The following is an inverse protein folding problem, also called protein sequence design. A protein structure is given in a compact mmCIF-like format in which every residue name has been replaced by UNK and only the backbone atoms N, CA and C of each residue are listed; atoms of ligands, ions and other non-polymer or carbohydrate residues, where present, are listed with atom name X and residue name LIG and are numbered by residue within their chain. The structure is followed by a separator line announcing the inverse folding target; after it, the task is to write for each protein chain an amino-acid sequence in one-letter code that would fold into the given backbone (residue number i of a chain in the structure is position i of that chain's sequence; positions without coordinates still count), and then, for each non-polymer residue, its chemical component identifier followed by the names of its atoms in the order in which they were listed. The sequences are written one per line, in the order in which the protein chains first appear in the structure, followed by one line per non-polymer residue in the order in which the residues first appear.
data_IF_699523274119
#
_entry.id   IF_699523274119
#
_cell.length_a   1.000
_cell.length_b   1.000
_cell.length_c   1.000
_cell.angle_alpha   90.00
_cell.angle_beta   90.00
_cell.angle_gamma   90.00
#
_symmetry.space_group_name_H-M   'P 1'
#
loop_
_entity.id
_entity.type
_entity.pdbx_description
1 polymer ?
#
# COMPACT_ATOMS: atom_id res chain seq x y z
N UNK A 1 14.25 17.26 15.57
CA UNK A 1 13.05 18.14 16.33
C UNK A 1 12.62 17.79 17.58
N UNK A 2 11.78 18.52 18.21
CA UNK A 2 10.99 18.03 19.80
C UNK A 2 10.19 17.58 18.77
N UNK A 3 9.23 16.03 19.18
CA UNK A 3 8.17 15.73 19.44
C UNK A 3 7.43 16.32 20.05
N UNK A 4 6.36 17.01 19.02
CA UNK A 4 5.09 17.58 20.26
C UNK A 4 4.24 16.63 20.29
N UNK A 5 4.00 16.27 21.43
CA UNK A 5 3.38 14.92 21.71
C UNK A 5 1.97 15.15 21.98
N UNK A 6 1.13 14.69 21.50
CA UNK A 6 -0.12 14.62 22.08
C UNK A 6 -0.16 14.02 23.70
N UNK A 7 -0.98 14.82 24.90
CA UNK A 7 -1.19 14.32 26.40
C UNK A 7 -1.03 13.16 26.99
N UNK A 8 -1.71 12.31 26.16
CA UNK A 8 -1.89 11.06 26.29
C UNK A 8 -0.67 9.93 26.02
N UNK A 9 0.32 10.91 25.53
CA UNK A 9 1.72 9.80 25.03
C UNK A 9 2.72 10.71 25.76
N UNK A 10 2.37 11.35 26.74
CA UNK A 10 3.70 12.12 27.57
C UNK A 10 4.44 10.76 28.41
N UNK A 11 3.64 9.88 28.71
CA UNK A 11 4.86 8.59 29.18
C UNK A 11 5.49 7.84 28.48
N UNK A 12 5.43 8.13 26.74
CA UNK A 12 5.86 7.10 26.19
C UNK A 12 7.77 7.74 26.17
N UNK A 13 8.82 6.70 25.86
CA UNK A 13 10.20 6.90 25.94
C UNK A 13 10.10 8.09 24.68
N UNK A 14 11.56 8.15 24.95
CA UNK A 14 12.06 9.29 23.90
C UNK A 14 12.08 9.05 22.49
N UNK A 15 11.84 9.65 21.54
CA UNK A 15 11.89 8.84 20.43
C UNK A 15 11.14 8.60 19.93
N UNK A 16 9.47 7.72 20.88
CA UNK A 16 8.27 7.37 20.01
C UNK A 16 8.03 8.77 19.95
N UNK A 17 6.93 8.75 18.28
CA UNK A 17 5.80 9.59 18.01
C UNK A 17 4.49 9.40 18.89
N UNK A 18 4.28 7.93 18.42
CA UNK A 18 2.91 7.34 18.47
C UNK A 18 3.10 6.18 19.08
N UNK A 19 2.01 5.54 19.98
CA UNK A 19 2.02 4.03 20.20
C UNK A 19 0.50 3.72 20.16
N UNK A 20 -0.37 2.52 19.76
CA UNK A 20 -1.97 2.19 20.29
C UNK A 20 -1.82 0.75 20.60
N UNK A 21 -2.84 0.55 20.77
CA UNK A 21 -2.76 -1.21 21.88
C UNK A 21 -2.81 -1.85 20.35
N UNK A 22 -2.31 -3.05 20.82
CA UNK A 22 -2.01 -4.22 19.59
C UNK A 22 -2.89 -5.39 20.53
N UNK A 23 -3.32 -6.34 20.04
CA UNK A 23 -3.57 -7.75 20.63
C UNK A 23 -2.96 -8.92 19.80
N UNK A 24 -1.73 -8.77 19.93
CA UNK A 24 -0.68 -9.91 19.63
C UNK A 24 0.11 -10.88 20.82
N UNK A 25 -0.91 -11.50 21.84
CA UNK A 25 -0.17 -12.27 22.79
C UNK A 25 0.06 -13.93 22.20
N UNK A 26 -0.28 -13.64 20.86
CA UNK A 26 -0.17 -15.45 20.49
C UNK A 26 1.18 -15.40 19.68
N UNK A 27 2.17 -14.18 19.44
CA UNK A 27 3.62 -14.19 18.94
C UNK A 27 4.30 -13.32 19.47
N UNK A 28 3.74 -11.81 19.58
CA UNK A 28 4.42 -11.14 19.91
C UNK A 28 5.43 -10.39 18.97
N UNK A 29 5.42 -11.22 17.66
CA UNK A 29 6.40 -11.31 16.58
C UNK A 29 5.78 -10.63 15.07
N UNK A 30 4.60 -10.49 15.20
CA UNK A 30 4.13 -9.88 13.99
C UNK A 30 4.71 -8.62 13.01
N UNK A 31 4.54 -8.24 12.00
CA UNK A 31 5.62 -7.28 11.09
C UNK A 31 4.72 -6.63 11.05
N UNK A 32 5.09 -5.09 10.62
CA UNK A 32 4.61 -3.86 9.61
C UNK A 32 5.11 -4.14 8.12
N UNK A 33 4.63 -3.26 7.51
CA UNK A 33 5.36 -2.54 6.40
C UNK A 33 4.53 -1.19 6.16
N UNK A 34 5.41 -0.36 5.13
CA UNK A 34 4.95 1.46 5.30
C UNK A 34 4.31 1.38 3.37
N UNK A 35 3.49 2.33 3.66
CA UNK A 35 3.30 2.99 2.38
C UNK A 35 2.46 4.08 2.08
N UNK A 36 2.94 5.28 1.73
CA UNK A 36 2.37 6.63 1.53
C UNK A 36 0.99 6.36 0.54
N UNK A 37 -0.08 6.08 1.24
CA UNK A 37 -1.56 5.45 0.29
C UNK A 37 -2.27 6.89 -0.33
N UNK A 38 -2.05 8.15 0.35
CA UNK A 38 -2.94 9.63 -0.25
C UNK A 38 -1.54 10.34 -0.67
N UNK A 39 -0.80 9.94 -0.98
CA UNK A 39 0.33 10.76 -1.89
C UNK A 39 1.27 11.94 -1.40
N UNK A 40 1.32 12.06 -0.21
CA UNK A 40 1.51 13.39 0.72
C UNK A 40 2.57 13.33 1.06
N UNK A 41 3.26 12.31 1.05
CA UNK A 41 5.16 12.25 1.15
C UNK A 41 5.47 11.90 2.94
N UNK A 42 4.39 11.23 3.24
CA UNK A 42 4.44 10.83 4.65
C UNK A 42 3.83 9.46 4.59
N UNK A 43 4.57 8.08 4.77
CA UNK A 43 4.43 7.10 4.96
C UNK A 43 3.14 6.57 6.43
N UNK A 44 1.81 5.74 5.76
CA UNK A 44 1.15 5.01 6.81
C UNK A 44 1.74 3.62 7.03
N UNK A 45 1.79 3.18 8.30
CA UNK A 45 2.12 2.01 9.04
C UNK A 45 0.89 1.32 8.53
N UNK A 46 1.05 0.07 7.86
CA UNK A 46 -0.13 -0.92 7.88
C UNK A 46 0.56 -1.70 8.73
N UNK A 47 -0.17 -2.55 9.84
CA UNK A 47 0.17 -3.61 10.60
C UNK A 47 -1.34 -4.15 10.79
N UNK A 48 -1.30 -5.71 11.53
CA UNK A 48 -2.24 -6.82 11.54
C UNK A 48 -2.19 -7.61 12.82
N UNK A 49 -2.89 -7.15 13.84
CA UNK A 49 -3.09 -7.61 15.27
C UNK A 49 -3.44 -9.20 14.95
N UNK A 50 -4.23 -9.70 15.91
CA UNK A 50 -4.48 -11.13 15.81
C UNK A 50 -5.96 -10.92 15.43
N UNK A 51 -6.65 -9.66 15.31
CA UNK A 51 -7.92 -9.41 14.76
C UNK A 51 -8.26 -8.77 13.45
N UNK A 52 -7.65 -7.46 13.59
CA UNK A 52 -8.07 -6.85 12.79
C UNK A 52 -6.21 -6.26 12.05
N UNK A 53 -6.85 -5.96 10.42
CA UNK A 53 -5.72 -4.98 9.82
C UNK A 53 -5.75 -3.61 9.69
N UNK A 54 -5.23 -2.81 10.69
CA UNK A 54 -4.84 -1.42 10.50
C UNK A 54 -4.03 -0.28 9.41
N UNK A 55 -4.50 0.63 9.29
CA UNK A 55 -3.69 1.56 8.58
C UNK A 55 -3.72 2.87 9.28
N UNK A 56 -2.49 3.06 9.91
CA UNK A 56 -2.29 4.50 10.70
C UNK A 56 -1.80 5.28 9.95
N UNK A 57 -2.23 6.72 10.16
CA UNK A 57 -1.55 7.71 9.63
C UNK A 57 0.12 7.95 10.51
N UNK A 58 1.08 8.31 9.76
CA UNK A 58 2.53 7.65 9.96
C UNK A 58 2.93 8.70 10.71
N UNK A 59 2.18 10.16 11.37
CA UNK A 59 2.58 10.93 12.16
C UNK A 59 1.80 11.03 13.44
N UNK A 60 0.43 10.41 13.60
CA UNK A 60 -0.13 10.71 14.48
C UNK A 60 -0.45 9.05 15.50
N UNK A 61 -0.86 8.20 14.47
CA UNK A 61 -1.05 6.70 14.70
C UNK A 61 -2.54 6.65 14.71
N UNK A 62 -3.22 7.96 13.96
CA UNK A 62 -4.84 7.57 14.02
C UNK A 62 -4.81 6.40 12.96
N UNK A 63 -6.41 5.52 13.09
CA UNK A 63 -6.92 4.85 12.11
C UNK A 63 -7.07 5.41 11.24
N UNK A 64 -6.64 5.26 10.26
CA UNK A 64 -7.44 5.51 8.72
C UNK A 64 -8.32 4.62 7.92
N UNK A 65 -7.88 3.19 8.18
CA UNK A 65 -8.87 2.19 7.46
C UNK A 65 -8.29 1.11 8.23
N UNK A 66 -9.80 0.09 8.82
CA UNK A 66 -9.61 -0.84 9.50
C UNK A 66 -10.24 -2.19 8.52
N UNK A 67 -9.99 -3.47 8.81
CA UNK A 67 -10.88 -4.50 8.00
C UNK A 67 -9.97 -5.73 9.06
N UNK A 68 -11.17 -6.69 8.85
CA UNK A 68 -10.72 -7.97 9.35
C UNK A 68 -10.10 -8.68 9.23
N UNK A 69 -8.84 -9.15 9.86
CA UNK A 69 -8.12 -10.24 9.05
C UNK A 69 -7.40 -10.97 9.81
N UNK A 70 -8.19 -11.97 10.63
CA UNK A 70 -7.76 -12.96 11.67
C UNK A 70 -6.58 -13.79 11.36
N UNK A 71 -5.69 -13.89 12.06
CA UNK A 71 -4.65 -14.75 12.43
C UNK A 71 -4.37 -15.00 13.80
N UNK A 72 -3.50 -16.19 13.93
CA UNK A 72 -2.90 -16.45 14.96
C UNK A 72 -1.20 -16.24 14.89
N UNK A 73 -1.04 -14.78 14.03
CA UNK A 73 0.08 -14.08 14.22
C UNK A 73 1.43 -14.96 13.86
N UNK A 74 2.76 -14.69 14.07
CA UNK A 74 4.02 -15.13 13.49
C UNK A 74 4.60 -13.86 13.02
N UNK A 75 5.57 -14.43 11.46
CA UNK A 75 6.32 -13.08 11.53
C UNK A 75 5.80 -12.35 10.11
N UNK A 76 4.26 -12.97 9.71
CA UNK A 76 3.80 -12.10 8.55
C UNK A 76 3.16 -10.90 8.88
N UNK A 77 3.35 -10.04 8.04
CA UNK A 77 2.82 -8.58 7.81
C UNK A 77 2.32 -8.35 6.67
N UNK A 78 1.73 -7.55 6.30
CA UNK A 78 0.48 -7.15 4.99
C UNK A 78 1.65 -6.59 4.19
N UNK A 79 1.42 -7.34 2.62
CA UNK A 79 2.49 -6.46 1.64
C UNK A 79 1.47 -5.53 1.10
N UNK A 80 1.91 -4.45 0.40
CA UNK A 80 1.82 -3.56 0.22
C UNK A 80 2.32 -3.52 -2.03
N UNK A 81 1.19 -3.75 -2.55
CA UNK A 81 1.94 -3.84 -4.17
C UNK A 81 0.53 -3.53 -5.07
N UNK A 82 0.77 -2.79 -6.20
CA UNK A 82 -0.17 -2.90 -7.45
C UNK A 82 -0.31 -4.98 -7.71
N UNK A 83 -1.98 -5.37 -7.68
CA UNK A 83 -1.69 -6.65 -7.69
C UNK A 83 -2.81 -7.45 -9.08
N UNK A 84 -2.79 -6.30 -9.66
CA UNK A 84 -3.93 -6.32 -10.91
C UNK A 84 -3.42 -5.46 -12.34
N UNK A 85 -2.71 -4.70 -11.88
CA UNK A 85 -2.17 -3.88 -12.67
C UNK A 85 -3.13 -2.22 -13.03
N UNK A 86 -3.62 -2.26 -12.22
CA UNK A 86 -4.71 -1.16 -12.35
C UNK A 86 -4.23 0.82 -11.73
N UNK A 87 -2.96 0.53 -11.27
CA UNK A 87 -2.10 1.44 -10.84
C UNK A 87 -2.65 2.21 -9.72
N UNK A 88 -3.86 1.13 -8.94
CA UNK A 88 -3.84 1.76 -7.82
C UNK A 88 -3.46 0.86 -6.94
N UNK A 89 -3.08 1.03 -5.62
CA UNK A 89 -2.45 -0.01 -5.01
C UNK A 89 -3.21 -0.75 -4.53
N UNK A 90 -3.03 -2.22 -4.34
CA UNK A 90 -3.74 -3.12 -3.19
C UNK A 90 -2.74 -3.30 -1.35
N UNK A 91 -3.80 -3.65 -0.15
CA UNK A 91 -3.17 -4.60 0.67
C UNK A 91 -3.26 -5.97 0.56
N UNK A 92 -2.18 -6.90 0.54
CA UNK A 92 -2.60 -8.42 0.53
C UNK A 92 -2.09 -8.58 2.33
N UNK A 93 -3.54 -9.40 2.39
CA UNK A 93 -2.96 -9.73 3.70
C UNK A 93 -3.23 -11.39 4.10
N UNK A 94 -2.55 -12.50 4.85
CA UNK A 94 -2.89 -13.57 4.99
C UNK A 94 -4.17 -13.58 6.35
N UNK A 95 -4.75 -14.44 5.90
CA UNK A 95 -5.79 -14.95 7.09
C UNK A 95 -5.62 -16.55 7.86
N UNK A 96 -6.33 -16.66 8.73
CA UNK A 96 -6.15 -18.22 9.39
C UNK A 96 -7.93 -17.99 9.62
N UNK A 97 -7.77 -19.32 10.26
CA UNK A 97 -8.81 -19.75 10.81
C UNK A 97 -9.16 -19.22 12.49
N UNK A 98 -10.01 -19.29 12.99
CA UNK A 98 -10.07 -18.96 14.43
C UNK A 98 -9.97 -20.09 15.38
N UNK A 99 -8.70 -19.71 16.34
CA UNK A 99 -8.10 -20.90 17.10
C UNK A 99 -8.44 -20.29 18.84
N UNK A 100 -9.84 -20.31 18.50
CA UNK A 100 -10.26 -19.59 20.19
C UNK A 100 -9.66 -18.42 20.87
N UNK A 101 -9.53 -17.94 19.89
CA UNK A 101 -9.15 -16.45 20.24
C UNK A 101 -9.96 -15.31 20.62
N UNK A 102 -10.10 -14.48 21.54
CA UNK A 102 -11.05 -13.44 21.63
C UNK A 102 -11.18 -12.07 20.62
N UNK A 103 -11.68 -12.52 19.75
CA UNK A 103 -11.94 -11.14 18.80
C UNK A 103 -13.04 -10.50 19.51
N UNK A 104 -12.84 -8.79 19.49
CA UNK A 104 -14.02 -8.32 19.73
C UNK A 104 -14.75 -8.36 18.23
N UNK A 105 -15.94 -8.04 18.64
CA UNK A 105 -17.01 -8.34 17.58
C UNK A 105 -17.08 -6.72 16.28
N UNK A 106 -16.48 -5.43 16.63
CA UNK A 106 -15.85 -4.15 16.24
C UNK A 106 -14.15 -3.81 16.51
N UNK A 107 -13.79 -3.43 15.58
CA UNK A 107 -12.84 -2.83 15.82
C UNK A 107 -12.12 -1.85 17.16
N UNK A 108 -12.03 -1.84 18.09
CA UNK A 108 -11.51 -0.44 19.17
C UNK A 108 -11.25 0.34 19.07
N UNK A 109 -10.32 0.46 17.67
CA UNK A 109 -9.15 1.55 17.64
C UNK A 109 -10.43 2.28 16.10
N UNK A 110 -11.15 1.81 15.66
CA UNK A 110 -11.83 2.23 14.43
C UNK A 110 -13.16 1.62 14.46
N UNK A 111 -14.42 1.80 15.39
CA UNK A 111 -15.65 0.97 15.10
C UNK A 111 -16.19 1.09 14.51
N UNK A 112 -16.04 2.19 13.17
CA UNK A 112 -17.28 1.90 11.69
C UNK A 112 -16.50 1.22 10.55
N UNK A 113 -15.56 0.21 11.25
CA UNK A 113 -15.03 -0.89 10.86
C UNK A 113 -16.19 -1.85 10.49
N UNK A 114 -15.77 -2.82 9.61
CA UNK A 114 -16.42 -3.87 9.30
C UNK A 114 -16.54 -4.81 10.23
N UNK A 115 -17.17 -5.59 11.00
CA UNK A 115 -16.99 -6.56 11.90
C UNK A 115 -15.93 -7.67 11.94
N UNK A 116 -16.09 -7.63 13.27
CA UNK A 116 -14.66 -9.00 13.09
C UNK A 116 -15.43 -10.47 12.27
N UNK A 117 -14.60 -10.49 11.64
CA UNK A 117 -14.81 -12.08 10.39
C UNK A 117 -13.90 -12.97 10.53
N UNK A 118 -13.82 -14.00 10.66
CA UNK A 118 -12.64 -15.28 10.26
C UNK A 118 -12.78 -15.70 9.65
N UNK A 119 -11.69 -15.64 8.56
CA UNK A 119 -11.94 -16.64 7.08
C UNK A 119 -10.25 -17.27 6.76
N UNK A 120 -9.98 -18.27 6.26
CA UNK A 120 -8.84 -18.32 5.79
C UNK A 120 -8.34 -18.04 4.22
N UNK A 121 -7.16 -18.16 4.21
CA UNK A 121 -6.38 -17.61 2.90
C UNK A 121 -5.52 -16.26 2.77
N UNK A 122 -6.03 -15.77 1.81
CA UNK A 122 -5.39 -14.00 1.66
C UNK A 122 -7.04 -13.33 1.39
N UNK A 123 -6.25 -12.01 1.98
CA UNK A 123 -7.46 -11.14 1.36
C UNK A 123 -6.81 -10.11 0.52
N UNK A 124 -7.04 -9.32 -0.42
CA UNK A 124 -6.94 -8.49 -1.29
C UNK A 124 -7.48 -7.01 -0.90
N UNK A 125 -7.01 -6.36 -0.13
CA UNK A 125 -8.36 -4.75 -0.41
C UNK A 125 -7.56 -3.82 -0.86
N UNK A 126 -8.73 -3.19 -1.54
CA UNK A 126 -8.38 -1.84 -2.34
C UNK A 126 -9.43 -0.81 -1.84
N UNK A 127 -9.09 0.54 -2.07
CA UNK A 127 -10.18 1.74 -1.94
C UNK A 127 -11.20 1.08 -2.93
N UNK A 128 -12.71 1.49 -3.14
CA UNK A 128 -13.37 1.08 -3.76
C UNK A 128 -13.52 2.28 -4.94
N UNK A 129 -12.91 3.23 -4.56
CA UNK A 129 -12.97 4.29 -5.73
C UNK A 129 -11.37 4.63 -6.68
N UNK A 130 -10.47 3.59 -5.93
CA UNK A 130 -9.00 3.68 -6.25
C UNK A 130 -8.71 4.96 -5.87
N UNK A 131 -8.71 5.37 -5.10
CA UNK A 131 -8.08 6.61 -4.69
C UNK A 131 -6.48 5.90 -3.82
N UNK A 132 -5.84 5.00 -3.23
CA UNK A 132 -4.59 4.51 -3.03
C UNK A 132 -3.92 5.05 -3.91
N UNK A 133 -2.47 5.84 -3.51
CA UNK A 133 -1.44 5.82 -4.95
C UNK A 133 -1.24 4.92 -5.29
N UNK A 134 -0.49 4.62 -6.78
CA UNK A 134 0.17 4.14 -7.14
C UNK A 134 1.08 3.33 -6.48
N UNK A 135 1.62 1.90 -6.79
CA UNK A 135 2.90 1.43 -6.05
C UNK A 135 3.21 0.89 -7.26
N UNK A 136 4.66 0.23 -7.16
CA UNK A 136 4.90 -0.79 -7.82
C UNK A 136 4.56 -2.09 -7.34
N UNK A 137 4.54 -3.00 -8.74
CA UNK A 137 3.77 -4.29 -8.41
C UNK A 137 4.28 -5.48 -8.08
N UNK A 138 5.02 -5.22 -6.95
CA UNK A 138 6.66 -6.24 -6.67
C UNK A 138 6.33 -6.02 -5.37
N UNK A 139 6.32 -7.24 -4.20
CA UNK A 139 6.66 -7.49 -3.37
C UNK A 139 7.52 -8.86 -3.01
N UNK A 140 8.87 -9.06 -3.48
CA UNK A 140 9.36 -10.55 -3.81
C UNK A 140 10.07 -11.20 -3.18
N UNK A 141 9.86 -10.45 -1.44
CA UNK A 141 10.43 -11.43 -0.32
C UNK A 141 10.12 -10.73 1.02
N UNK A 142 10.72 -11.68 2.21
CA UNK A 142 10.10 -11.06 3.40
C UNK A 142 10.74 -9.62 4.03
N UNK A 143 12.09 -10.05 3.30
CA UNK A 143 12.73 -8.75 4.09
C UNK A 143 13.34 -7.46 2.57
N UNK A 144 11.96 -6.93 2.21
CA UNK A 144 11.89 -6.24 1.02
C UNK A 144 12.34 -5.02 0.96
N UNK A 145 12.81 -4.34 -0.03
CA UNK A 145 13.67 -3.21 -0.17
C UNK A 145 13.61 -2.80 -1.60
N UNK A 146 13.11 -1.50 -2.02
CA UNK A 146 12.99 -1.27 -3.21
C UNK A 146 14.13 -1.59 -4.24
N UNK A 147 15.23 -1.74 -4.21
CA UNK A 147 16.66 -1.96 -5.57
C UNK A 147 16.67 -3.46 -5.04
N UNK A 148 16.13 -4.26 -4.48
CA UNK A 148 16.63 -6.03 -4.82
C UNK A 148 15.66 -6.39 -5.73
N UNK A 149 14.91 -6.07 -6.78
CA UNK A 149 14.45 -6.74 -7.42
C UNK A 149 13.59 -5.48 -8.20
N UNK A 150 13.20 -6.07 -10.14
CA UNK A 150 12.74 -4.90 -10.58
C UNK A 150 11.03 -4.69 -10.86
N UNK A 151 10.59 -4.37 -11.52
CA UNK A 151 9.55 -3.92 -11.69
C UNK A 151 8.62 -5.00 -12.19
N UNK A 152 9.42 -5.96 -13.40
CA UNK A 152 9.23 -7.32 -14.02
C UNK A 152 9.83 -8.45 -13.28
N UNK A 153 9.96 -7.79 -12.05
CA UNK A 153 10.41 -9.10 -11.21
C UNK A 153 11.73 -9.81 -11.12
N UNK A 154 12.57 -9.12 -11.97
CA UNK A 154 13.82 -9.76 -12.56
C UNK A 154 14.64 -9.29 -11.18
N UNK A 155 15.80 -10.31 -10.67
CA UNK A 155 16.73 -10.14 -9.47
C UNK A 155 17.85 -9.48 -10.65
N UNK A 156 18.21 -8.12 -10.18
CA UNK A 156 19.33 -7.41 -10.28
C UNK A 156 21.05 -8.64 -9.96
N UNK A 157 21.75 -7.91 -11.01
CA UNK A 157 23.11 -8.39 -10.72
C UNK A 157 23.68 -7.84 -9.23
N UNK A 158 24.24 -8.64 -9.01
CA UNK A 158 24.73 -7.72 -7.40
C UNK A 158 25.72 -6.65 -7.68
N UNK A 159 26.55 -6.83 -8.25
CA UNK A 159 26.91 -5.41 -9.29
C UNK A 159 26.77 -4.55 -9.61
N UNK A 160 25.24 -4.47 -9.71
CA UNK A 160 24.50 -3.24 -10.48
C UNK A 160 23.05 -3.29 -9.21
N UNK A 161 23.21 -3.82 -8.28
CA UNK A 161 22.00 -3.19 -6.94
C UNK A 161 23.36 -2.62 -6.28
N UNK A 162 22.25 -1.15 -6.28
CA UNK A 162 22.68 -0.15 -5.27
C UNK A 162 21.73 -0.43 -3.73
N UNK A 163 23.17 -0.01 -2.90
CA UNK A 163 22.02 -0.38 -1.33
C UNK A 163 20.85 0.68 -1.25
N UNK A 164 19.77 0.19 -1.01
CA UNK A 164 18.18 0.98 -0.89
C UNK A 164 18.80 2.06 0.16
N UNK A 165 19.79 2.29 1.07
CA UNK A 165 19.44 3.71 1.69
C UNK A 165 20.56 4.68 1.25
N UNK A 166 21.09 4.42 0.05
CA UNK A 166 22.16 5.42 -0.73
C UNK A 166 21.41 5.70 -1.65
N UNK A 167 19.93 5.40 -2.38
CA UNK A 167 19.63 5.75 -3.38
C UNK A 167 18.96 6.94 -3.36
N UNK A 168 18.58 8.04 -3.91
CA UNK A 168 17.82 9.18 -3.64
C UNK A 168 16.62 9.18 -3.44
N UNK A 169 15.37 9.21 -2.53
CA UNK A 169 14.31 8.69 -1.98
C UNK A 169 13.96 8.01 -1.80
N UNK A 170 15.13 6.86 -1.20
CA UNK A 170 15.28 5.35 -0.78
C UNK A 170 15.76 5.46 -0.04
N UNK A 171 15.80 5.57 1.32
CA UNK A 171 16.00 4.97 2.77
C UNK A 171 15.00 4.27 3.60
N UNK A 172 14.23 3.58 3.14
CA UNK A 172 13.58 2.69 3.51
C UNK A 172 13.33 0.99 3.64
N UNK A 173 12.37 0.56 4.29
CA UNK A 173 12.67 -1.15 4.44
C UNK A 173 10.93 -1.73 4.70
N UNK A 174 10.48 -2.62 3.86
CA UNK A 174 9.20 -2.82 4.03
C UNK A 174 8.30 -1.76 3.38
N UNK A 175 9.40 -1.12 2.55
CA UNK A 175 8.24 -0.10 2.01
C UNK A 175 7.95 -0.27 0.26
N UNK A 176 6.78 -0.19 -0.34
CA UNK A 176 6.98 0.31 -1.29
C UNK A 176 6.62 2.08 -1.76
N UNK A 177 7.16 1.78 -3.07
CA UNK A 177 7.18 3.39 -3.23
C UNK A 177 6.14 3.43 -4.60
N UNK A 178 5.98 4.82 -4.95
CA UNK A 178 5.23 5.21 -6.08
C UNK A 178 5.64 5.10 -7.49
N UNK A 179 5.22 4.23 -8.13
CA UNK A 179 5.79 3.44 -9.72
C UNK A 179 6.55 4.68 -10.54
N UNK A 180 6.90 4.74 -11.49
CA UNK A 180 7.37 5.24 -12.32
C UNK A 180 6.17 6.22 -13.49
N UNK A 181 5.15 5.92 -13.11
CA UNK A 181 3.67 6.59 -13.25
C UNK A 181 3.40 7.49 -12.90
N UNK A 182 3.65 8.48 -11.88
CA UNK A 182 2.70 9.25 -10.50
C UNK A 182 2.65 8.79 -9.43
N UNK A 183 2.79 9.61 -8.99
CA UNK A 183 1.83 9.22 -7.11
C UNK A 183 0.75 9.39 -6.88
N UNK A 184 -0.96 10.04 -7.98
CA UNK A 184 -1.88 9.95 -7.58
C UNK A 184 -2.21 9.69 -8.88
N UNK A 185 -3.56 8.83 -9.27
CA UNK A 185 -4.16 8.46 -9.96
C UNK A 185 -4.55 9.30 -11.00
N UNK A 186 -3.82 10.39 -12.03
CA UNK A 186 -3.90 11.20 -12.79
C UNK A 186 -3.68 10.98 -14.12
N UNK A 187 -3.92 9.60 -15.12
CA UNK A 187 -3.60 9.27 -15.95
C UNK A 187 -4.43 11.08 -16.95
N UNK A 188 -3.39 11.68 -17.10
CA UNK A 188 -3.73 12.21 -18.22
C UNK A 188 -3.82 11.92 -19.38
N UNK A 189 -4.71 11.01 -19.60
CA UNK A 189 -4.59 10.21 -21.29
C UNK A 189 -5.24 11.57 -21.90
N UNK A 190 -4.29 12.42 -22.94
CA UNK A 190 -4.88 12.76 -23.89
C UNK A 190 -4.93 12.35 -25.27
N UNK A 191 -5.52 12.17 -25.94
CA UNK A 191 -5.74 11.56 -27.25
C UNK A 191 -5.98 12.27 -28.42
N UNK A 192 -5.07 12.76 -29.29
CA UNK A 192 -4.89 13.60 -30.57
C UNK A 192 -5.03 13.13 -31.30
N UNK A 193 -6.52 12.72 -32.31
CA UNK A 193 -6.91 12.50 -33.42
C UNK A 193 -6.19 13.54 -34.36
N UNK A 194 -5.27 12.51 -35.50
CA UNK A 194 -4.25 13.13 -36.37
C UNK A 194 -4.65 12.29 -37.33
N UNK A 195 -4.21 13.00 -38.80
CA UNK A 195 -4.93 13.63 -39.30
C UNK A 195 -6.55 13.69 -39.52
N UNK A 196 -7.42 14.55 -39.00
CA UNK A 196 -9.19 15.11 -39.31
C UNK A 196 -8.92 15.35 -40.42
N UNK A 197 -7.95 15.99 -41.26
CA UNK A 197 -8.73 16.81 -42.64
C UNK A 197 -9.17 15.73 -43.61
N UNK A 198 -8.94 14.86 -43.42
CA UNK A 198 -9.69 14.00 -44.89
C UNK A 198 -10.72 13.32 -44.41
N UNK A 199 -11.53 13.40 -43.21
CA UNK A 199 -12.38 13.00 -42.43
C UNK A 199 -13.48 14.44 -42.65
N UNK A 200 -13.01 15.52 -43.05
CA UNK A 200 -14.37 16.78 -43.43
C UNK A 200 -14.70 16.69 -44.75
N UNK A 201 -14.17 15.94 -45.32
CA UNK A 201 -14.53 15.28 -47.37
C UNK A 201 -15.58 14.97 -47.54
N UNK A 202 -15.90 14.18 -46.90
CA UNK A 202 -17.23 13.69 -46.55
C UNK A 202 -17.42 12.47 -47.65
N UNK A 203 -16.20 11.61 -48.51
CA UNK A 203 -16.19 11.29 -49.44
C UNK A 203 -16.26 9.62 -48.94
N UNK A 204 -17.29 8.72 -49.83
CA UNK A 204 -17.95 7.40 -49.38
C UNK A 204 -16.63 6.36 -49.63
N UNK A 205 -16.05 6.07 -48.70
CA UNK A 205 -14.65 4.70 -48.83
C UNK A 205 -14.74 4.69 -46.73
N UNK A 206 -13.62 3.79 -46.82
CA UNK A 206 -12.79 3.47 -45.56
C UNK A 206 -12.08 4.19 -45.68
N UNK A 207 -11.56 4.73 -44.42
CA UNK A 207 -10.56 5.64 -43.72
C UNK A 207 -9.46 5.28 -42.40
N UNK A 208 -8.64 5.29 -42.43
CA UNK A 208 -8.01 4.91 -41.30
C UNK A 208 -7.49 6.02 -40.56
N UNK A 209 -8.21 5.82 -39.26
CA UNK A 209 -8.07 6.66 -37.68
C UNK A 209 -6.85 6.34 -36.91
N UNK A 210 -5.92 7.84 -37.12
CA UNK A 210 -4.17 7.29 -36.17
C UNK A 210 -5.17 8.04 -34.60
N UNK A 211 -4.53 8.03 -33.91
CA UNK A 211 -4.65 8.43 -32.71
C UNK A 211 -3.20 8.41 -32.09
N UNK A 212 -2.59 9.82 -31.63
CA UNK A 212 -1.44 10.07 -30.72
C UNK A 212 -2.18 9.75 -29.47
N UNK A 213 -1.53 8.74 -28.34
CA UNK A 213 -1.72 8.65 -26.86
C UNK A 213 -0.71 9.14 -26.33
N UNK A 214 -0.90 10.33 -25.87
CA UNK A 214 -0.04 10.99 -25.09
C UNK A 214 -0.49 10.69 -23.05
N UNK A 215 0.19 10.14 -22.36
CA UNK A 215 0.37 10.06 -20.58
C UNK A 215 1.04 11.44 -20.39
N UNK A 216 0.64 12.24 -19.60
CA UNK A 216 0.98 13.84 -19.26
C UNK A 216 1.25 13.88 -18.00
#
# INVERSE_FOLDING_TARGET
GTCDRAPEMALLPDGVLWAQPSQDVSSNITGSSIFDFDGDDDGEAVYRDECYLRVYDGKSGAVVFSAPAFSGTGLDYPVIADVDGDFATEIVVSRGSDLGTECPATDPLFPDAAPFESATGFVVLRDPMDRWAASRPVWNQHVYSVTNVTDDARIPRSSEVEPNWLVEGLNNFRQNVQGEFGKLQVADITVELKPLDPMCALTPGVQALSAEVCNR
#
